data_IF_599035342080
#
_entry.id   IF_599035342080
#
_cell.length_a   1.000
_cell.length_b   1.000
_cell.length_c   1.000
_cell.angle_alpha   90.00
_cell.angle_beta   90.00
_cell.angle_gamma   90.00
#
_symmetry.space_group_name_H-M   'P 1'
#
loop_
_entity.id
_entity.type
_entity.pdbx_description
1 polymer ?
#
# COMPACT_ATOMS: atom_id res chain seq x y z
N UNK A 1 -13.07 14.67 25.63
CA UNK A 1 -12.12 14.43 25.00
C UNK A 1 -12.06 13.76 23.93
N UNK A 2 -11.44 14.55 22.88
CA UNK A 2 -12.06 13.77 21.47
C UNK A 2 -11.19 13.03 20.66
N UNK A 3 -11.98 12.11 19.81
CA UNK A 3 -11.24 10.99 19.12
C UNK A 3 -10.23 11.53 18.63
N UNK A 4 -9.79 12.84 18.12
CA UNK A 4 -9.45 13.34 17.07
C UNK A 4 -7.63 13.73 17.05
N UNK A 5 -7.19 12.50 17.93
CA UNK A 5 -5.60 13.30 18.44
C UNK A 5 -4.97 11.77 18.19
N UNK A 6 -5.20 10.54 17.80
CA UNK A 6 -5.04 9.86 17.21
C UNK A 6 -5.12 9.57 15.90
N UNK A 7 -3.79 9.20 15.35
CA UNK A 7 -3.48 9.24 13.69
C UNK A 7 -4.28 7.84 13.54
N UNK A 8 -4.37 7.75 11.77
CA UNK A 8 -5.55 6.40 11.49
C UNK A 8 -4.42 4.90 12.89
N UNK A 9 -5.24 4.80 13.41
CA UNK A 9 -4.54 3.31 14.02
C UNK A 9 -4.33 2.49 12.70
N UNK A 10 -3.29 1.21 12.42
CA UNK A 10 -3.40 -0.03 11.63
C UNK A 10 -4.08 -0.69 12.52
N UNK A 11 -5.33 -0.91 11.92
CA UNK A 11 -5.85 -2.38 12.63
C UNK A 11 -5.44 -3.72 12.85
N UNK A 12 -4.12 -4.10 11.98
CA UNK A 12 -3.54 -4.74 12.37
C UNK A 12 -2.17 -5.11 13.76
N UNK A 13 -1.79 -4.28 13.89
CA UNK A 13 -0.83 -4.00 14.92
C UNK A 13 -1.05 -2.79 16.14
N UNK A 14 -2.27 -2.22 15.77
CA UNK A 14 -2.76 -1.20 17.09
C UNK A 14 -1.95 0.10 17.00
N UNK A 15 -0.73 0.35 16.27
CA UNK A 15 0.33 1.12 16.47
C UNK A 15 -0.25 2.11 15.22
N UNK A 16 0.32 3.60 14.91
CA UNK A 16 0.18 5.01 14.35
C UNK A 16 0.70 4.33 12.90
N UNK A 17 -0.49 4.41 12.00
CA UNK A 17 -0.07 5.18 10.56
C UNK A 17 0.67 6.39 10.43
N UNK A 18 2.27 6.69 11.02
CA UNK A 18 2.23 8.37 10.86
C UNK A 18 2.92 8.91 9.53
N UNK A 19 2.92 8.16 8.48
CA UNK A 19 3.29 8.45 7.28
C UNK A 19 2.69 7.56 5.84
N UNK A 20 2.56 8.91 5.24
CA UNK A 20 1.75 7.98 3.75
C UNK A 20 2.53 7.19 3.33
N UNK A 21 4.03 7.14 3.00
CA UNK A 21 4.52 6.20 2.56
C UNK A 21 4.42 4.70 2.83
N UNK A 22 3.82 4.66 4.25
CA UNK A 22 4.13 3.61 5.30
C UNK A 22 2.54 3.02 5.26
N UNK A 23 1.31 3.67 4.23
CA UNK A 23 0.09 3.73 4.16
C UNK A 23 -0.44 1.87 3.29
N UNK A 24 -0.91 1.49 3.96
CA UNK A 24 -1.55 0.49 2.88
C UNK A 24 -3.04 0.66 2.81
N UNK A 25 -3.66 1.65 2.87
CA UNK A 25 -5.05 1.83 2.35
C UNK A 25 -4.99 2.80 1.35
N UNK A 26 -3.76 4.06 1.14
CA UNK A 26 -2.97 4.69 0.11
C UNK A 26 -2.52 4.18 -1.06
N UNK A 27 -1.84 2.63 -0.39
CA UNK A 27 -0.94 1.81 -1.78
C UNK A 27 -2.30 1.08 -2.43
N UNK A 28 -3.42 0.97 -1.84
CA UNK A 28 -4.46 0.53 -2.27
C UNK A 28 -5.39 0.87 -3.28
N UNK A 29 -5.56 2.66 -2.89
CA UNK A 29 -5.97 3.83 -3.81
C UNK A 29 -5.02 3.92 -4.62
N UNK A 30 -3.99 3.90 -4.48
CA UNK A 30 -3.11 4.38 -5.80
C UNK A 30 -2.77 2.95 -6.87
N UNK A 31 -3.10 1.99 -6.57
CA UNK A 31 -3.27 0.87 -7.74
C UNK A 31 -5.11 0.84 -7.79
N UNK A 32 -5.57 1.04 -7.54
CA UNK A 32 -7.13 1.15 -7.94
C UNK A 32 -7.80 -0.02 -6.97
N UNK A 33 -7.65 -0.61 -6.30
CA UNK A 33 -8.34 -1.52 -5.22
C UNK A 33 -9.06 -0.71 -4.58
N UNK A 34 -8.79 0.57 -3.56
CA UNK A 34 -9.98 1.35 -3.27
C UNK A 34 -10.09 2.42 -4.09
N UNK A 35 -11.54 3.01 -4.14
CA UNK A 35 -11.70 4.43 -4.99
C UNK A 35 -11.93 5.46 -3.74
N UNK A 36 -11.42 6.91 -4.35
CA UNK A 36 -11.28 8.33 -3.44
C UNK A 36 -12.48 8.20 -2.52
N UNK A 37 -13.62 8.13 -2.91
CA UNK A 37 -14.99 8.30 -1.90
C UNK A 37 -14.85 7.16 -1.04
N UNK A 38 -14.09 6.13 -1.38
CA UNK A 38 -14.35 4.92 -0.28
C UNK A 38 -13.25 5.24 1.18
N UNK A 39 -12.33 6.20 1.13
CA UNK A 39 -10.70 6.59 1.90
C UNK A 39 -11.60 6.87 2.99
N UNK A 40 -12.23 7.88 3.85
CA UNK A 40 -12.59 8.20 4.93
C UNK A 40 -13.07 7.08 5.67
N UNK A 41 -13.95 6.22 5.18
CA UNK A 41 -14.66 4.79 5.83
C UNK A 41 -13.64 3.64 5.62
N UNK A 42 -12.75 3.65 5.46
CA UNK A 42 -11.93 2.34 5.33
C UNK A 42 -11.01 2.37 6.22
N UNK A 43 -10.47 1.00 6.96
CA UNK A 43 -9.43 1.00 7.96
C UNK A 43 -8.37 1.53 7.27
N UNK A 44 -7.27 1.88 8.12
CA UNK A 44 -6.09 1.84 7.80
C UNK A 44 -5.57 0.78 8.33
N UNK A 45 -4.05 0.40 7.74
CA UNK A 45 -3.18 -0.36 8.20
C UNK A 45 -1.48 -0.48 7.58
N UNK A 46 -0.67 -0.53 8.41
CA UNK A 46 0.37 -0.51 7.51
C UNK A 46 0.61 -0.75 6.57
N UNK A 47 1.71 -0.86 5.43
CA UNK A 47 1.66 -1.66 4.20
C UNK A 47 2.19 -3.03 4.64
N UNK A 48 3.51 -3.09 5.68
CA UNK A 48 3.79 -4.47 6.28
C UNK A 48 3.08 -5.24 7.14
N UNK A 49 2.26 -5.01 7.22
CA UNK A 49 1.03 -5.22 8.17
C UNK A 49 0.21 -6.20 7.08
N UNK A 50 0.40 -5.60 5.96
CA UNK A 50 -0.36 -7.14 4.95
C UNK A 50 0.58 -7.61 4.01
N UNK A 51 0.98 -8.41 4.36
CA UNK A 51 2.43 -9.34 3.95
C UNK A 51 1.48 -10.15 2.59
N UNK A 52 0.54 -10.39 2.50
CA UNK A 52 -0.15 -10.35 1.53
C UNK A 52 0.13 -9.82 -0.08
N UNK A 53 0.01 -8.39 0.30
CA UNK A 53 -0.22 -7.64 -0.84
C UNK A 53 1.64 -7.26 -0.56
N UNK A 54 1.92 -7.04 0.44
CA UNK A 54 3.57 -6.29 0.48
C UNK A 54 4.63 -6.83 -0.02
N UNK A 55 4.05 -7.91 -0.22
CA UNK A 55 5.27 -9.55 -0.69
C UNK A 55 5.77 -8.98 -1.88
N UNK A 56 4.53 -8.38 -2.69
CA UNK A 56 4.68 -8.14 -4.37
C UNK A 56 5.82 -6.72 -4.62
N UNK A 57 6.28 -5.83 -3.16
CA UNK A 57 7.07 -4.84 -3.79
C UNK A 57 8.63 -5.43 -4.18
N UNK A 58 9.14 -4.68 -5.06
CA UNK A 58 10.27 -5.09 -5.30
C UNK A 58 11.16 -4.00 -5.62
N UNK A 59 11.58 -3.33 -4.63
CA UNK A 59 12.89 -2.36 -4.71
C UNK A 59 13.66 -2.50 -3.70
N UNK A 60 14.57 -1.38 -3.92
CA UNK A 60 15.94 -1.55 -3.28
C UNK A 60 15.71 -1.17 -1.90
N UNK A 61 15.02 -0.13 -2.39
CA UNK A 61 14.45 0.58 -0.42
C UNK A 61 13.80 0.17 0.18
N UNK A 62 12.81 -1.06 -0.66
CA UNK A 62 12.19 -1.45 0.17
C UNK A 62 12.31 -2.76 0.80
N UNK A 63 12.55 -3.25 2.29
CA UNK A 63 12.86 -4.47 2.57
C UNK A 63 11.77 -5.45 2.32
N UNK A 64 11.87 -6.51 1.19
CA UNK A 64 11.46 -7.51 0.86
C UNK A 64 10.79 -8.46 2.29
N UNK A 65 9.55 -8.47 1.96
CA UNK A 65 9.32 -9.70 2.50
C UNK A 65 8.65 -10.98 1.97
N UNK A 66 8.99 -12.13 3.21
CA UNK A 66 8.99 -13.44 2.83
C UNK A 66 7.53 -13.86 3.69
N UNK A 67 6.90 -14.47 2.60
CA UNK A 67 5.74 -15.20 3.53
C UNK A 67 5.70 -16.58 3.41
N UNK A 68 4.90 -16.82 4.58
CA UNK A 68 5.11 -18.80 4.12
C UNK A 68 3.61 -19.12 4.16
N UNK A 69 3.58 -20.60 3.38
CA UNK A 69 2.51 -21.24 3.59
C UNK A 69 1.35 -20.81 1.84
N UNK A 70 0.29 -20.72 2.06
CA UNK A 70 -0.80 -20.80 0.27
C UNK A 70 -0.46 -19.55 -0.21
N UNK A 71 -0.43 -18.46 0.70
CA UNK A 71 -0.15 -16.92 0.28
C UNK A 71 0.99 -16.19 -0.17
N UNK A 72 2.20 -17.43 -0.07
CA UNK A 72 3.47 -16.67 -0.52
C UNK A 72 3.46 -16.91 -2.23
N UNK A 73 3.87 -15.62 -2.70
CA UNK A 73 3.51 -15.85 -4.03
C UNK A 73 5.09 -16.42 -5.03
N UNK A 74 5.58 -17.20 -4.35
CA UNK A 74 6.17 -18.61 -5.10
C UNK A 74 5.05 -19.79 -5.30
N UNK A 75 4.24 -18.98 -5.04
CA UNK A 75 3.00 -20.63 -5.27
C UNK A 75 1.94 -20.11 -6.11
N UNK A 76 2.32 -18.95 -6.60
CA UNK A 76 1.62 -18.07 -7.14
C UNK A 76 1.95 -18.73 -8.76
N UNK A 77 0.91 -18.17 -10.21
CA UNK A 77 1.48 -18.37 -11.26
C UNK A 77 2.85 -17.20 -11.72
N UNK A 78 4.32 -17.61 -11.96
CA UNK A 78 4.89 -17.07 -12.29
C UNK A 78 4.52 -15.42 -13.12
N UNK A 79 3.40 -15.31 -13.92
CA UNK A 79 3.34 -14.43 -14.84
C UNK A 79 2.21 -13.79 -14.32
N UNK A 80 1.44 -14.13 -13.16
CA UNK A 80 0.36 -13.59 -12.42
C UNK A 80 1.34 -12.68 -11.38
N UNK A 81 2.27 -13.27 -10.80
CA UNK A 81 3.50 -12.55 -9.61
C UNK A 81 4.16 -11.58 -10.71
N UNK A 82 4.34 -11.26 -11.79
CA UNK A 82 5.04 -10.56 -12.93
C UNK A 82 4.02 -9.35 -12.51
N UNK A 83 3.07 -9.34 -12.97
CA UNK A 83 1.96 -8.35 -12.90
C UNK A 83 1.81 -7.82 -11.49
N UNK A 84 1.31 -8.39 -10.73
CA UNK A 84 1.25 -7.95 -9.54
C UNK A 84 2.87 -7.29 -8.72
N UNK A 85 3.71 -7.57 -8.89
CA UNK A 85 5.11 -7.55 -8.78
C UNK A 85 5.38 -5.55 -8.98
N UNK A 86 4.80 -5.98 -10.71
CA UNK A 86 5.28 -4.64 -11.32
C UNK A 86 3.58 -3.38 -11.17
N UNK A 87 2.46 -3.70 -11.01
CA UNK A 87 1.50 -3.09 -10.35
C UNK A 87 1.88 -2.51 -8.65
N UNK A 88 2.36 -3.34 -7.77
CA UNK A 88 2.28 -3.15 -6.49
C UNK A 88 3.56 -2.28 -5.91
N UNK A 89 4.51 -2.55 -6.85
CA UNK A 89 6.11 -2.21 -7.04
C UNK A 89 6.24 -0.63 -7.45
N UNK A 90 5.07 0.25 -8.66
CA UNK A 90 5.10 0.77 -9.18
C UNK A 90 4.25 1.80 -7.91
N UNK A 91 3.00 1.20 -7.38
CA UNK A 91 1.95 1.76 -6.73
C UNK A 91 2.55 2.30 -4.76
N UNK A 92 3.89 1.66 -4.54
CA UNK A 92 4.58 1.87 -3.85
C UNK A 92 5.99 2.91 -3.75
N UNK A 93 6.03 3.16 -5.03
CA UNK A 93 6.98 3.88 -5.62
C UNK A 93 6.58 5.45 -5.45
N UNK A 94 4.99 5.51 -6.02
CA UNK A 94 4.01 6.62 -6.13
C UNK A 94 3.86 7.27 -4.54
N UNK A 95 3.68 6.40 -3.69
CA UNK A 95 3.91 6.22 -2.52
C UNK A 95 4.93 7.34 -2.37
N UNK A 96 5.74 7.26 -2.30
CA UNK A 96 6.95 7.60 -2.05
C UNK A 96 7.16 8.99 -3.22
N UNK A 97 6.43 9.20 -4.28
CA UNK A 97 6.63 10.63 -4.90
C UNK A 97 5.76 11.19 -4.46
N UNK A 98 4.18 10.75 -3.69
CA UNK A 98 3.28 11.51 -3.41
C UNK A 98 3.87 12.35 -1.83
N UNK A 99 4.34 11.37 -1.01
CA UNK A 99 5.11 12.34 -0.05
C UNK A 99 6.25 13.27 0.06
N UNK A 100 6.96 12.91 -1.40
CA UNK A 100 8.00 13.96 -2.02
C UNK A 100 7.63 15.34 -2.31
N UNK A 101 6.89 15.07 -3.53
CA UNK A 101 5.90 16.38 -4.05
C UNK A 101 4.93 16.74 -3.30
N UNK A 102 4.37 16.45 -1.99
CA UNK A 102 3.32 17.04 -1.36
C UNK A 102 1.77 17.09 -2.17
N UNK A 103 1.93 15.66 -3.17
CA UNK A 103 0.81 15.89 -4.36
C UNK A 103 -0.70 15.93 -3.69
N UNK A 104 -1.45 16.79 -4.29
CA UNK A 104 -3.27 16.06 -3.93
C UNK A 104 -3.80 14.78 -4.01
N UNK A 105 -4.52 14.83 -3.60
CA UNK A 105 -5.12 12.89 -3.28
C UNK A 105 -5.87 12.57 -4.88
N UNK A 106 -6.02 13.83 -5.64
CA UNK A 106 -6.78 13.48 -6.78
C UNK A 106 -5.74 12.81 -7.71
N UNK A 107 -4.38 13.35 -7.26
CA UNK A 107 -2.72 13.01 -7.70
C UNK A 107 -2.32 11.51 -7.84
N UNK A 108 -2.94 10.92 -6.53
CA UNK A 108 -2.21 9.87 -6.22
C UNK A 108 -2.06 8.39 -7.08
N UNK A 109 -3.30 8.46 -7.65
CA UNK A 109 -3.77 7.25 -8.81
C UNK A 109 -2.77 6.76 -9.46
N UNK A 110 -2.42 5.68 -10.15
CA UNK A 110 -1.33 5.42 -11.00
C UNK A 110 -2.33 5.77 -12.24
N UNK A 111 -1.11 6.71 -13.30
CA UNK A 111 -2.11 6.86 -14.60
C UNK A 111 -2.38 5.54 -15.59
N UNK A 112 -3.27 5.41 -15.64
CA UNK A 112 -4.07 4.29 -16.62
C UNK A 112 -3.30 4.44 -17.59
N UNK A 113 -2.49 3.40 -17.80
CA UNK A 113 -1.65 2.68 -19.52
C UNK A 113 -2.93 2.42 -19.93
N UNK A 114 -2.31 3.31 -21.09
CA UNK A 114 -3.26 3.29 -22.47
C UNK A 114 -2.66 2.12 -23.48
#
# INVERSE_FOLDING_TARGET
MAKCDQGYLCVICGEEVEHIENSGLYLRYIIGEVHAEELQGQPEHHIRCNPVLAQFIIDNEFKAIIVEGPFDKRELDPEEVKIRESLVTRGWRRLQEVKEKQLSISEFPLARSN
#
